data_IF_235809312873
#
_entry.id   IF_235809312873
#
_cell.length_a   1.000
_cell.length_b   1.000
_cell.length_c   1.000
_cell.angle_alpha   90.00
_cell.angle_beta   90.00
_cell.angle_gamma   90.00
#
_symmetry.space_group_name_H-M   'P 1'
#
loop_
_entity.id
_entity.type
_entity.pdbx_description
1 polymer ?
#
# COMPACT_ATOMS: atom_id res chain seq x y z
N UNK A 1 -18.56 -2.96 16.96
CA UNK A 1 -17.97 -2.81 15.27
C UNK A 1 -16.48 -2.56 15.02
N UNK A 2 -15.85 -3.59 14.47
CA UNK A 2 -14.50 -2.98 13.95
C UNK A 2 -14.43 -2.97 12.45
N UNK A 3 -13.44 -1.97 12.20
CA UNK A 3 -13.30 -1.00 10.67
C UNK A 3 -12.99 -2.23 10.17
N UNK A 4 -13.10 -2.36 8.57
CA UNK A 4 -12.62 -3.28 7.60
C UNK A 4 -12.38 -1.42 6.34
N UNK A 5 -11.41 -2.11 5.40
CA UNK A 5 -11.00 -1.49 4.22
C UNK A 5 -10.72 -2.08 2.53
N UNK A 6 -10.71 -1.22 1.67
CA UNK A 6 -10.44 -2.27 0.73
C UNK A 6 -11.50 -2.98 0.08
N UNK A 7 -12.71 -3.23 0.53
CA UNK A 7 -13.86 -4.34 0.24
C UNK A 7 -13.07 -5.63 -0.12
N UNK A 8 -14.92 -6.15 -0.53
CA UNK A 8 -14.25 -7.77 -0.93
C UNK A 8 -14.64 -8.30 -2.55
N UNK A 9 -14.82 -9.23 -3.07
CA UNK A 9 -15.36 -9.61 -4.49
C UNK A 9 -17.11 -9.36 -4.71
N UNK A 10 -17.87 -9.27 -3.46
CA UNK A 10 -19.44 -9.17 -3.78
C UNK A 10 -19.31 -7.03 -3.69
N UNK A 11 -18.48 -6.49 -3.54
CA UNK A 11 -18.84 -5.20 -3.00
C UNK A 11 -18.82 -4.37 -4.78
N UNK A 12 -19.56 -3.82 -4.72
CA UNK A 12 -19.75 -3.18 -6.04
C UNK A 12 -18.29 -1.24 -5.97
N UNK A 13 -17.77 -1.31 -7.44
CA UNK A 13 -16.93 -0.93 -7.26
C UNK A 13 -16.81 0.89 -7.28
N UNK A 14 -18.19 1.22 -7.69
CA UNK A 14 -19.04 2.27 -7.61
C UNK A 14 -18.91 3.25 -6.19
N UNK A 15 -19.38 2.41 -5.27
CA UNK A 15 -18.93 2.68 -4.28
C UNK A 15 -17.97 2.52 -2.74
N UNK A 16 -16.83 2.02 -3.73
CA UNK A 16 -15.66 1.97 -3.01
C UNK A 16 -15.02 3.09 -2.96
N UNK A 17 -13.68 3.61 -1.74
CA UNK A 17 -13.33 4.41 -1.67
C UNK A 17 -12.27 4.44 -1.24
N UNK A 18 -11.16 4.76 -1.12
CA UNK A 18 -9.46 4.66 -0.28
C UNK A 18 -10.02 4.72 1.20
N UNK A 19 -10.79 6.14 1.26
CA UNK A 19 -11.32 6.74 2.43
C UNK A 19 -12.46 5.83 3.74
N UNK A 20 -13.17 5.09 2.46
CA UNK A 20 -14.55 4.03 3.16
C UNK A 20 -13.81 3.58 4.34
N UNK A 21 -14.98 3.35 4.81
CA UNK A 21 -15.06 2.55 6.75
C UNK A 21 -15.88 1.75 6.95
N UNK A 22 -16.12 0.35 6.57
CA UNK A 22 -17.14 -0.46 6.25
C UNK A 22 -16.89 -0.72 8.01
N UNK A 23 -17.65 -0.97 8.91
CA UNK A 23 -18.16 -1.81 9.95
C UNK A 23 -18.54 -3.51 10.31
N UNK A 24 -18.17 -4.18 10.81
CA UNK A 24 -18.85 -5.03 11.07
C UNK A 24 -18.76 -5.40 12.17
N UNK A 25 -19.63 -6.72 12.62
CA UNK A 25 -19.51 -7.37 14.18
C UNK A 25 -18.13 -8.04 13.96
N UNK A 26 -17.05 -8.03 15.26
CA UNK A 26 -16.01 -8.82 15.30
C UNK A 26 -15.50 -10.52 15.21
N UNK A 27 -16.81 -10.86 15.76
CA UNK A 27 -17.11 -12.15 15.27
C UNK A 27 -18.14 -12.80 14.18
N UNK A 28 -18.40 -11.94 13.30
CA UNK A 28 -19.12 -12.13 12.06
C UNK A 28 -17.76 -12.75 10.89
N UNK A 29 -18.11 -14.03 10.32
CA UNK A 29 -17.28 -14.74 9.58
C UNK A 29 -18.08 -14.78 8.41
N UNK A 30 -17.07 -14.21 6.91
CA UNK A 30 -17.82 -13.92 6.08
C UNK A 30 -16.31 -14.25 4.58
N UNK A 31 -16.42 -14.87 3.84
CA UNK A 31 -15.76 -15.84 2.88
C UNK A 31 -14.93 -14.44 2.20
N UNK A 32 -15.36 -13.13 1.93
CA UNK A 32 -15.04 -11.94 1.01
C UNK A 32 -14.64 -11.41 1.94
N UNK A 33 -14.55 -11.01 3.68
CA UNK A 33 -14.03 -10.79 4.55
C UNK A 33 -12.59 -11.49 5.45
N UNK A 34 -11.63 -10.52 5.19
CA UNK A 34 -9.67 -10.95 5.08
C UNK A 34 -9.20 -9.74 6.26
N UNK A 35 -7.73 -10.59 6.64
CA UNK A 35 -6.93 -9.70 7.02
C UNK A 35 -5.55 -9.48 6.05
N UNK A 36 -5.25 -8.51 6.29
CA UNK A 36 -3.29 -8.04 5.70
C UNK A 36 -2.28 -8.47 6.91
N UNK A 37 -1.70 -8.75 7.32
CA UNK A 37 -0.87 -8.91 7.69
C UNK A 37 0.05 -7.09 7.96
N UNK A 38 0.62 -6.43 8.86
CA UNK A 38 1.33 -5.46 9.02
C UNK A 38 2.50 -5.64 10.03
N UNK A 39 3.76 -5.29 9.69
CA UNK A 39 4.83 -4.98 10.65
C UNK A 39 5.11 -3.75 11.15
N UNK A 40 5.23 -3.31 12.03
CA UNK A 40 5.89 -2.12 13.10
C UNK A 40 7.89 -2.34 12.33
N UNK A 41 8.14 -1.28 11.76
CA UNK A 41 9.03 -0.62 12.07
C UNK A 41 9.75 0.04 12.94
N UNK A 42 10.43 -1.08 13.60
CA UNK A 42 11.44 -0.23 14.25
C UNK A 42 12.48 0.74 13.85
N UNK A 43 12.46 1.94 14.83
CA UNK A 43 13.12 3.03 14.02
C UNK A 43 14.82 2.90 13.99
N UNK A 44 15.50 1.99 13.39
CA UNK A 44 16.24 2.47 12.78
C UNK A 44 16.57 3.04 11.57
N UNK A 45 16.42 4.50 11.34
CA UNK A 45 16.37 5.05 9.94
C UNK A 45 17.92 5.25 10.16
N UNK A 46 17.80 4.24 9.34
CA UNK A 46 19.55 3.77 8.70
C UNK A 46 19.51 3.63 6.75
N UNK A 47 19.81 3.90 6.08
CA UNK A 47 19.71 3.91 4.96
C UNK A 47 19.14 2.81 4.35
N UNK A 48 17.76 3.02 3.75
CA UNK A 48 17.21 2.69 2.30
C UNK A 48 18.90 2.57 1.29
N UNK A 49 18.94 1.51 1.09
CA UNK A 49 19.72 1.60 0.49
C UNK A 49 19.45 1.53 -1.32
N UNK A 50 19.22 2.83 -1.41
CA UNK A 50 18.70 2.95 -2.92
C UNK A 50 20.23 2.39 -3.75
N UNK A 51 19.84 1.09 -4.75
CA UNK A 51 20.42 0.56 -4.81
C UNK A 51 21.08 1.61 -6.20
N UNK A 52 22.51 1.93 -5.92
CA UNK A 52 22.69 3.10 -7.19
C UNK A 52 22.75 2.75 -8.26
N UNK A 53 22.38 3.13 -8.83
CA UNK A 53 21.96 2.87 -10.68
C UNK A 53 23.53 4.16 -10.20
N UNK A 54 24.32 3.06 -11.31
CA UNK A 54 25.64 4.32 -11.96
C UNK A 54 24.73 4.81 -13.01
N UNK A 55 25.20 6.25 -12.75
CA UNK A 55 24.70 7.20 -13.76
C UNK A 55 25.39 7.50 -15.19
N UNK A 56 25.31 6.22 -15.97
CA UNK A 56 25.97 6.61 -17.21
C UNK A 56 25.25 7.90 -17.62
N UNK A 57 26.53 8.74 -18.11
CA UNK A 57 26.83 9.68 -19.11
C UNK A 57 25.62 10.26 -20.36
N UNK A 58 25.09 11.15 -19.90
CA UNK A 58 24.57 12.26 -21.16
C UNK A 58 25.44 13.36 -20.80
N UNK A 59 27.04 13.04 -21.05
CA UNK A 59 27.69 14.03 -22.06
C UNK A 59 27.09 14.79 -22.96
N UNK A 60 26.61 15.64 -22.87
CA UNK A 60 26.52 16.93 -23.93
C UNK A 60 27.66 17.70 -24.03
N UNK A 61 28.26 17.37 -25.26
CA UNK A 61 29.23 18.29 -25.75
C UNK A 61 28.67 19.53 -27.08
N UNK A 62 28.40 20.60 -26.55
CA UNK A 62 27.91 21.36 -27.79
C UNK A 62 29.07 21.72 -28.16
N UNK A 63 29.27 21.76 -29.54
CA UNK A 63 30.77 22.17 -30.75
C UNK A 63 29.67 23.15 -30.84
N UNK A 64 30.97 24.19 -31.07
CA UNK A 64 30.68 25.78 -31.68
C UNK A 64 31.36 25.13 -33.04
#
# INVERSE_FOLDING_TARGET
>A
QKAFRGGGWMDSTTTMRVAMRNGTDPNTKINWLGFRCAKSVSGDQSSSTISRMPDELSTFQAKH
#
